data_IF_452595729681
#
_entry.id   IF_452595729681
#
_cell.length_a   1.000
_cell.length_b   1.000
_cell.length_c   1.000
_cell.angle_alpha   90.00
_cell.angle_beta   90.00
_cell.angle_gamma   90.00
#
_symmetry.space_group_name_H-M   'P 1'
#
loop_
_entity.id
_entity.type
_entity.pdbx_description
1 polymer ?
#
# COMPACT_ATOMS: atom_id res chain seq x y z
N UNK A 1 24.87 -58.04 -46.82
CA UNK A 1 26.06 -58.02 -45.79
C UNK A 1 26.57 -56.24 -45.35
N UNK A 2 26.75 -56.00 -43.93
CA UNK A 2 27.44 -54.95 -43.29
C UNK A 2 27.08 -53.90 -43.53
N UNK A 3 26.13 -53.34 -42.34
CA UNK A 3 26.71 -52.48 -41.64
C UNK A 3 27.27 -51.13 -41.76
N UNK A 4 26.92 -49.98 -42.54
CA UNK A 4 27.42 -48.75 -41.98
C UNK A 4 26.96 -48.32 -40.60
N UNK A 5 27.95 -48.39 -39.79
CA UNK A 5 28.09 -48.10 -38.46
C UNK A 5 27.87 -46.87 -37.85
N UNK A 6 26.80 -46.67 -36.76
CA UNK A 6 26.52 -45.18 -36.97
C UNK A 6 27.16 -44.33 -35.70
N UNK A 7 28.66 -44.18 -36.45
CA UNK A 7 29.93 -43.30 -36.04
C UNK A 7 29.31 -41.87 -35.85
N UNK A 8 28.68 -41.29 -36.77
CA UNK A 8 28.14 -40.25 -36.47
C UNK A 8 27.19 -39.49 -35.90
N UNK A 9 26.78 -40.57 -35.32
CA UNK A 9 25.58 -40.35 -34.27
C UNK A 9 25.62 -40.01 -33.04
N UNK A 10 26.90 -41.27 -32.67
CA UNK A 10 27.78 -41.70 -31.48
C UNK A 10 28.40 -40.25 -30.85
N UNK A 11 28.93 -39.41 -32.32
CA UNK A 11 29.86 -38.48 -32.45
C UNK A 11 29.53 -37.50 -31.65
N UNK A 12 28.17 -36.58 -32.81
CA UNK A 12 26.67 -36.19 -32.13
C UNK A 12 26.40 -35.81 -30.09
N UNK A 13 26.15 -37.23 -30.16
CA UNK A 13 25.84 -37.54 -28.74
C UNK A 13 26.85 -37.53 -27.85
N UNK A 14 27.92 -37.55 -28.33
CA UNK A 14 29.28 -37.45 -27.50
C UNK A 14 29.55 -36.06 -27.14
N UNK A 15 29.43 -35.21 -28.60
CA UNK A 15 29.26 -33.85 -28.47
C UNK A 15 28.72 -32.66 -27.56
N UNK A 16 27.24 -33.06 -27.31
CA UNK A 16 26.40 -33.34 -26.53
C UNK A 16 26.12 -33.39 -25.01
N UNK A 17 26.99 -35.01 -24.74
CA UNK A 17 27.31 -35.15 -23.41
C UNK A 17 29.01 -34.39 -22.68
N UNK A 18 29.69 -34.21 -24.02
CA UNK A 18 30.88 -33.50 -23.26
C UNK A 18 30.57 -31.62 -23.40
N UNK A 19 29.30 -31.12 -23.82
CA UNK A 19 29.03 -30.04 -23.22
C UNK A 19 28.27 -29.55 -22.16
N UNK A 20 27.25 -30.78 -21.43
CA UNK A 20 26.89 -30.80 -20.38
C UNK A 20 27.18 -29.84 -19.39
N UNK A 21 28.57 -30.09 -18.72
CA UNK A 21 29.21 -29.99 -17.63
C UNK A 21 29.68 -28.31 -17.79
N UNK A 22 29.30 -27.46 -18.53
CA UNK A 22 29.35 -26.07 -18.81
C UNK A 22 28.12 -25.33 -18.18
N UNK A 23 26.87 -26.19 -18.10
CA UNK A 23 25.57 -25.76 -17.23
C UNK A 23 26.00 -25.67 -16.20
N UNK A 24 27.06 -26.90 -15.57
CA UNK A 24 26.99 -26.95 -13.97
C UNK A 24 27.48 -25.86 -13.54
N UNK A 25 28.08 -24.69 -13.62
CA UNK A 25 28.66 -23.67 -12.95
C UNK A 25 27.62 -22.42 -12.63
N UNK A 26 26.16 -22.78 -12.82
CA UNK A 26 25.26 -21.65 -12.64
C UNK A 26 25.43 -21.45 -10.55
N UNK A 27 25.65 -22.27 -10.37
CA UNK A 27 25.67 -22.17 -8.70
C UNK A 27 26.70 -21.71 -7.96
N UNK A 28 26.15 -20.55 -7.20
CA UNK A 28 26.79 -19.56 -6.59
C UNK A 28 27.94 -20.31 -5.48
N UNK A 29 29.21 -20.17 -5.27
CA UNK A 29 29.78 -21.17 -4.69
C UNK A 29 29.93 -20.56 -3.26
N UNK A 30 29.84 -19.17 -2.75
CA UNK A 30 29.44 -18.38 -1.36
C UNK A 30 28.60 -17.15 -1.47
N UNK A 31 27.94 -17.32 -0.22
CA UNK A 31 26.76 -16.83 0.12
C UNK A 31 26.80 -15.04 -0.52
N UNK A 32 27.99 -14.66 -0.44
CA UNK A 32 28.40 -13.32 -0.83
C UNK A 32 28.52 -12.83 -2.40
N UNK A 33 29.02 -13.92 -3.20
CA UNK A 33 28.89 -14.08 -5.00
C UNK A 33 27.08 -13.64 -4.97
N UNK A 34 26.31 -13.50 -4.28
CA UNK A 34 24.81 -13.48 -5.09
C UNK A 34 24.88 -12.59 -5.59
N UNK A 35 24.35 -12.39 -6.73
CA UNK A 35 24.53 -10.82 -7.62
C UNK A 35 22.72 -10.54 -7.27
N UNK A 36 22.02 -9.42 -6.39
CA UNK A 36 20.93 -8.95 -6.75
C UNK A 36 20.49 -7.78 -7.48
N UNK A 37 19.54 -8.03 -8.14
CA UNK A 37 19.08 -7.02 -8.64
C UNK A 37 19.02 -5.72 -8.13
N UNK A 38 18.91 -4.91 -8.61
CA UNK A 38 18.41 -3.41 -7.83
C UNK A 38 16.70 -3.46 -7.67
N UNK A 39 16.72 -2.93 -6.32
CA UNK A 39 15.40 -2.85 -6.03
C UNK A 39 14.68 -2.06 -6.72
N UNK A 40 13.23 -2.31 -7.59
CA UNK A 40 12.60 -1.37 -8.19
C UNK A 40 12.25 -0.17 -7.45
N UNK A 41 12.28 0.90 -7.92
CA UNK A 41 11.93 2.25 -7.58
C UNK A 41 10.11 2.16 -7.40
N UNK A 42 10.16 2.37 -5.87
CA UNK A 42 8.98 2.64 -5.49
C UNK A 42 8.75 4.10 -5.00
N UNK A 43 7.70 4.79 -5.97
CA UNK A 43 7.34 5.98 -5.33
C UNK A 43 6.13 5.73 -4.71
N UNK A 44 6.03 6.86 -3.47
CA UNK A 44 4.56 7.04 -2.68
C UNK A 44 4.15 7.93 -3.74
N UNK A 45 2.76 7.84 -3.92
CA UNK A 45 1.42 8.44 -4.55
C UNK A 45 1.99 9.79 -3.50
N UNK A 46 1.68 11.10 -4.06
CA UNK A 46 1.42 12.45 -3.19
C UNK A 46 0.30 12.80 -3.18
N UNK A 47 -0.41 13.15 -2.33
CA UNK A 47 -1.85 13.83 -1.98
C UNK A 47 -1.73 15.12 -2.96
N UNK A 48 -2.77 15.53 -2.95
CA UNK A 48 -3.18 17.09 -4.13
C UNK A 48 -3.39 17.87 -2.55
N UNK A 49 -2.64 18.77 -2.52
CA UNK A 49 -2.79 19.76 -1.67
C UNK A 49 -3.89 21.38 -2.04
N UNK A 50 -4.61 21.49 -1.45
CA UNK A 50 -5.56 22.81 -1.74
C UNK A 50 -5.49 23.32 -0.06
N UNK A 51 -5.42 24.64 0.01
CA UNK A 51 -5.89 25.84 0.99
C UNK A 51 -7.18 26.20 0.74
N UNK A 52 -8.52 26.38 1.41
CA UNK A 52 -9.63 26.58 0.90
C UNK A 52 -9.15 28.53 1.57
N UNK A 53 -10.11 29.28 1.20
CA UNK A 53 -10.09 30.95 1.28
C UNK A 53 -10.50 30.42 2.80
N UNK A 54 -10.73 29.95 4.05
CA UNK A 54 -11.05 29.79 5.29
C UNK A 54 -9.98 29.51 5.83
N UNK A 55 -8.58 28.98 4.95
CA UNK A 55 -7.18 28.42 6.14
C UNK A 55 -7.36 26.69 6.07
N UNK A 56 -8.79 26.16 5.58
CA UNK A 56 -8.64 24.77 5.83
C UNK A 56 -7.46 24.48 4.75
N UNK A 57 -7.21 23.10 5.05
CA UNK A 57 -5.83 22.17 4.47
C UNK A 57 -6.55 21.19 3.90
N UNK A 58 -6.82 20.66 2.70
CA UNK A 58 -7.45 19.46 2.25
C UNK A 58 -6.41 18.75 1.69
N UNK A 59 -6.20 18.02 1.58
CA UNK A 59 -5.51 16.57 1.21
C UNK A 59 -5.96 15.64 0.63
N UNK A 60 -6.05 15.87 -0.78
CA UNK A 60 -6.60 14.48 -1.35
C UNK A 60 -5.90 13.66 -2.05
N UNK A 61 -6.29 12.17 -2.19
CA UNK A 61 -5.38 11.13 -2.57
C UNK A 61 -6.57 10.75 -3.62
N UNK A 62 -6.59 10.86 -4.64
CA UNK A 62 -7.73 9.35 -5.85
C UNK A 62 -6.72 7.80 -5.32
N UNK A 63 -8.07 7.15 -5.24
CA UNK A 63 -7.58 5.41 -5.59
C UNK A 63 -9.05 5.41 -6.12
N UNK A 64 -8.70 4.74 -7.75
CA UNK A 64 -9.69 4.03 -8.27
C UNK A 64 -9.97 2.57 -7.91
N UNK A 65 -9.40 1.89 -7.07
CA UNK A 65 -9.05 0.31 -7.06
C UNK A 65 -10.71 -0.33 -6.18
N UNK A 66 -11.01 0.71 -5.25
CA UNK A 66 -12.67 1.10 -4.58
C UNK A 66 -13.23 1.62 -5.03
N UNK A 67 -14.77 1.50 -5.05
CA UNK A 67 -15.49 2.44 -5.24
C UNK A 67 -15.80 3.46 -3.90
N UNK A 68 -14.73 3.32 -3.25
CA UNK A 68 -15.33 3.94 -1.74
C UNK A 68 -14.09 5.09 -1.45
N UNK A 69 -14.96 6.01 -0.44
CA UNK A 69 -14.68 7.58 -0.43
C UNK A 69 -14.72 7.34 1.43
N UNK A 70 -13.26 7.93 1.88
CA UNK A 70 -12.72 7.88 3.07
C UNK A 70 -12.67 9.64 3.22
N UNK A 71 -13.48 10.13 4.26
CA UNK A 71 -13.10 11.13 4.72
C UNK A 71 -12.39 11.24 6.13
N UNK A 72 -11.31 12.51 6.35
CA UNK A 72 -10.99 12.51 7.79
C UNK A 72 -10.93 13.86 8.30
N UNK A 73 -11.61 14.65 9.34
CA UNK A 73 -11.19 15.75 9.53
C UNK A 73 -10.45 16.00 10.88
N UNK A 74 -9.05 16.65 10.29
CA UNK A 74 -8.13 16.82 11.85
C UNK A 74 -8.09 18.07 12.78
N UNK A 75 -8.64 18.26 13.90
CA UNK A 75 -8.43 19.50 14.43
C UNK A 75 -7.84 19.59 15.48
N UNK A 76 -6.96 20.92 15.90
CA UNK A 76 -6.10 21.26 16.56
C UNK A 76 -6.85 21.64 18.24
N UNK A 77 -7.38 20.36 18.62
CA UNK A 77 -7.75 20.85 19.94
C UNK A 77 -7.94 19.49 21.10
N UNK A 78 -8.19 19.98 22.08
CA UNK A 78 -8.65 18.75 23.22
C UNK A 78 -8.55 18.92 24.57
N UNK A 79 -8.21 18.08 25.50
CA UNK A 79 -8.06 17.96 27.06
C UNK A 79 -7.14 19.08 27.33
N UNK A 80 -5.96 19.11 26.53
CA UNK A 80 -4.69 20.00 26.54
C UNK A 80 -5.06 21.40 26.87
N UNK A 81 -6.30 21.56 26.37
CA UNK A 81 -6.49 23.12 26.01
C UNK A 81 -7.76 23.48 27.23
N UNK A 82 -8.62 22.69 28.20
CA UNK A 82 -9.27 22.54 28.99
C UNK A 82 -8.60 23.91 30.31
N UNK A 83 -9.61 24.69 30.35
CA UNK A 83 -9.20 25.43 31.59
C UNK A 83 -9.52 24.45 32.71
N UNK A 84 -8.73 24.33 33.79
CA UNK A 84 -9.18 23.43 34.53
C UNK A 84 -10.06 23.80 35.59
N UNK A 85 -11.40 24.65 35.76
CA UNK A 85 -12.70 24.45 35.88
C UNK A 85 -13.46 24.20 35.38
N UNK A 86 -13.06 23.36 34.04
CA UNK A 86 -13.63 22.70 32.63
C UNK A 86 -12.92 21.29 32.26
N UNK A 87 -12.33 20.54 33.41
CA UNK A 87 -11.88 19.62 33.00
C UNK A 87 -12.94 18.65 32.46
N UNK A 88 -12.62 17.74 31.33
CA UNK A 88 -13.83 16.93 30.79
C UNK A 88 -14.64 17.66 30.05
N UNK A 89 -14.41 19.18 29.10
CA UNK A 89 -15.32 19.47 28.21
C UNK A 89 -14.63 19.17 26.72
N UNK A 90 -13.58 19.08 26.57
CA UNK A 90 -13.39 18.26 25.08
C UNK A 90 -14.06 16.80 24.67
N UNK A 91 -13.96 15.61 25.99
CA UNK A 91 -14.63 14.89 26.13
C UNK A 91 -16.06 14.83 25.82
N UNK A 92 -16.62 15.88 26.51
CA UNK A 92 -18.26 15.74 26.31
C UNK A 92 -18.48 16.46 24.93
N UNK A 93 -17.83 17.58 24.56
CA UNK A 93 -18.30 18.09 23.44
C UNK A 93 -17.90 17.27 22.09
N UNK A 94 -17.20 16.38 22.30
CA UNK A 94 -16.65 15.28 21.31
C UNK A 94 -17.46 14.20 20.83
N UNK A 95 -18.18 13.80 22.78
CA UNK A 95 -19.47 13.08 22.39
C UNK A 95 -20.93 13.52 21.61
N UNK A 96 -21.33 15.03 22.25
CA UNK A 96 -22.11 15.37 22.03
C UNK A 96 -22.33 15.84 20.49
N UNK A 97 -21.12 16.12 19.39
CA UNK A 97 -20.94 15.91 18.36
C UNK A 97 -21.14 15.04 17.25
N UNK A 98 -20.78 13.69 18.44
CA UNK A 98 -21.34 12.60 17.10
C UNK A 98 -22.66 12.40 17.72
N UNK A 99 -22.95 12.00 19.01
CA UNK A 99 -24.82 11.73 19.14
C UNK A 99 -25.81 13.01 19.00
N UNK A 100 -25.09 14.23 18.55
CA UNK A 100 -26.05 15.41 18.62
C UNK A 100 -25.81 15.45 16.86
N UNK A 101 -27.51 15.81 16.47
CA UNK A 101 -27.18 16.36 15.10
C UNK A 101 -26.77 17.42 14.14
N UNK A 102 -27.24 17.81 13.48
CA UNK A 102 -26.91 19.17 13.27
C UNK A 102 -27.93 20.50 12.83
N UNK A 103 -28.00 21.42 12.32
CA UNK A 103 -28.95 22.51 12.74
C UNK A 103 -29.96 22.75 11.70
N UNK A 104 -29.88 21.60 10.89
CA UNK A 104 -31.40 21.08 10.03
C UNK A 104 -31.48 19.42 10.61
N UNK A 105 -30.72 18.50 11.29
CA UNK A 105 -31.68 17.30 11.53
C UNK A 105 -31.44 17.25 12.80
N UNK A 106 -32.78 16.70 13.44
CA UNK A 106 -32.76 16.55 14.84
C UNK A 106 -32.03 15.00 15.03
N UNK A 107 -31.00 14.31 16.28
CA UNK A 107 -30.45 13.21 16.09
C UNK A 107 -30.81 12.21 15.90
N UNK A 108 -32.45 11.60 15.91
CA UNK A 108 -32.93 10.33 15.28
C UNK A 108 -33.02 10.70 13.97
N UNK A 109 -33.29 11.92 13.44
CA UNK A 109 -33.68 11.83 12.12
C UNK A 109 -32.09 11.71 11.35
N UNK A 110 -30.72 12.50 11.70
CA UNK A 110 -29.44 12.18 11.34
C UNK A 110 -29.29 10.69 11.39
N UNK A 111 -29.28 10.02 12.66
CA UNK A 111 -28.91 8.49 12.76
C UNK A 111 -29.73 7.86 11.76
N UNK A 112 -31.54 8.00 11.11
CA UNK A 112 -31.71 7.08 10.42
C UNK A 112 -31.30 7.34 9.26
N UNK A 113 -31.01 8.70 9.15
CA UNK A 113 -30.38 9.03 7.25
C UNK A 113 -29.14 8.47 7.17
N UNK A 114 -28.64 8.07 8.18
CA UNK A 114 -26.98 7.36 8.28
C UNK A 114 -27.14 5.62 7.89
N UNK A 115 -28.18 4.95 8.48
CA UNK A 115 -28.81 3.78 8.57
C UNK A 115 -29.20 3.14 7.29
N UNK A 116 -29.90 4.23 6.35
CA UNK A 116 -30.69 3.71 5.23
C UNK A 116 -32.21 3.31 5.39
#
# INVERSE_FOLDING_TARGET
MTSSRPRAARLVLLLALLSAPLLANAQVATIGDLEYPALPSFSLPKPSRTVLPNGLVLLVMEDHDLPLISVSARLRTGGLLEPVEKTGLAGLTGSLMRSGGTTALAPDALDRFLEG
#
